data_IF_250787813479
#
_entry.id   IF_250787813479
#
_cell.length_a   1.000
_cell.length_b   1.000
_cell.length_c   1.000
_cell.angle_alpha   90.00
_cell.angle_beta   90.00
_cell.angle_gamma   90.00
#
_symmetry.space_group_name_H-M   'P 1'
#
loop_
_entity.id
_entity.type
_entity.pdbx_description
1 polymer ?
#
# COMPACT_ATOMS: atom_id res chain seq x y z
N UNK A 1 55.17 -51.68 2.58
CA UNK A 1 55.44 -50.06 2.48
C UNK A 1 53.70 -50.10 2.24
N UNK A 2 53.27 -49.62 3.73
CA UNK A 2 52.06 -48.78 3.71
C UNK A 2 51.64 -47.80 3.62
N UNK A 3 50.48 -47.83 2.50
CA UNK A 3 49.87 -46.53 1.91
C UNK A 3 49.35 -46.27 2.94
N UNK A 4 49.16 -45.01 3.02
CA UNK A 4 47.73 -44.10 4.56
C UNK A 4 46.87 -44.04 3.42
N UNK A 5 45.78 -44.08 3.36
CA UNK A 5 44.38 -43.68 2.59
C UNK A 5 43.81 -42.64 3.90
N UNK A 6 43.88 -41.39 3.55
CA UNK A 6 43.37 -40.21 4.15
C UNK A 6 42.36 -39.67 3.51
N UNK A 7 41.17 -39.98 4.88
CA UNK A 7 39.92 -39.84 4.63
C UNK A 7 39.65 -38.66 5.13
N UNK A 8 39.65 -37.72 3.89
CA UNK A 8 38.72 -36.15 3.98
C UNK A 8 37.31 -36.39 4.24
N UNK A 9 37.12 -36.23 5.08
CA UNK A 9 35.45 -35.33 5.71
C UNK A 9 35.19 -34.62 4.81
N UNK A 10 34.33 -34.55 4.04
CA UNK A 10 33.92 -33.18 3.69
C UNK A 10 32.68 -32.90 4.60
N UNK A 11 32.56 -32.34 5.58
CA UNK A 11 31.51 -31.50 6.56
C UNK A 11 30.94 -30.76 5.23
N UNK A 12 29.62 -30.79 4.98
CA UNK A 12 28.67 -30.25 4.25
C UNK A 12 27.98 -29.02 5.01
N UNK A 13 28.54 -27.99 5.76
CA UNK A 13 27.69 -26.94 6.30
C UNK A 13 26.80 -26.65 5.41
N UNK A 14 25.50 -27.17 5.34
CA UNK A 14 24.19 -26.46 4.78
C UNK A 14 24.43 -25.38 5.92
N UNK A 15 24.32 -24.05 4.77
CA UNK A 15 24.04 -22.89 5.28
C UNK A 15 22.10 -22.83 4.79
N UNK A 16 21.45 -22.79 6.26
CA UNK A 16 20.23 -22.86 5.89
C UNK A 16 19.76 -21.41 5.61
N UNK A 17 19.93 -20.73 4.57
CA UNK A 17 19.41 -19.39 4.52
C UNK A 17 18.20 -18.94 4.68
N UNK A 18 17.76 -19.26 5.80
CA UNK A 18 16.21 -18.56 6.20
C UNK A 18 16.24 -17.48 5.07
N UNK A 19 15.88 -17.53 3.86
CA UNK A 19 15.37 -16.18 2.59
C UNK A 19 13.73 -16.46 3.11
N UNK A 20 13.46 -16.00 4.55
CA UNK A 20 12.19 -15.24 5.00
C UNK A 20 11.54 -14.54 3.81
N UNK A 21 10.85 -15.51 3.37
CA UNK A 21 10.10 -14.71 1.73
C UNK A 21 9.56 -13.51 2.03
N UNK A 22 9.56 -12.66 1.09
CA UNK A 22 9.03 -11.19 1.50
C UNK A 22 7.53 -11.34 1.77
N UNK A 23 6.71 -10.77 2.91
CA UNK A 23 5.53 -11.28 3.03
C UNK A 23 4.42 -10.21 2.02
N UNK A 24 3.99 -10.35 0.64
CA UNK A 24 3.93 -9.44 0.08
C UNK A 24 2.08 -9.86 -0.09
N UNK A 25 1.15 -8.75 -0.18
CA UNK A 25 -0.07 -9.26 -0.92
C UNK A 25 0.07 -8.66 -1.94
N UNK A 26 -0.73 -9.81 -2.74
CA UNK A 26 -1.24 -9.12 -4.44
C UNK A 26 -2.28 -9.23 -4.76
N UNK A 27 -2.77 -8.94 -6.04
CA UNK A 27 -4.27 -8.58 -6.63
C UNK A 27 -4.97 -9.99 -6.71
N UNK A 28 -4.15 -11.13 -6.74
CA UNK A 28 -4.54 -12.52 -6.84
C UNK A 28 -4.97 -12.77 -5.42
N UNK A 29 -4.07 -12.44 -4.49
CA UNK A 29 -4.82 -12.63 -2.81
C UNK A 29 -6.02 -12.29 -2.27
N UNK A 30 -6.09 -10.53 -2.76
CA UNK A 30 -7.27 -9.44 -2.80
C UNK A 30 -8.75 -10.72 -3.24
N UNK A 31 -8.53 -10.73 -4.63
CA UNK A 31 -9.59 -11.36 -5.24
C UNK A 31 -9.66 -13.02 -4.55
N UNK A 32 -9.02 -13.73 -4.04
CA UNK A 32 -9.66 -15.45 -3.78
C UNK A 32 -9.83 -14.63 -2.10
N UNK A 33 -9.65 -14.08 -1.28
CA UNK A 33 -9.85 -13.63 -0.09
C UNK A 33 -11.40 -13.40 -0.26
N UNK A 34 -11.67 -12.53 -1.10
CA UNK A 34 -12.92 -11.39 -1.56
C UNK A 34 -13.80 -12.28 -1.58
N UNK A 35 -13.63 -13.59 -2.56
CA UNK A 35 -14.68 -14.71 -2.71
C UNK A 35 -14.48 -15.83 -1.57
N UNK A 36 -13.62 -15.95 -0.62
CA UNK A 36 -13.58 -16.83 0.93
C UNK A 36 -13.07 -18.39 -0.20
N UNK A 37 -12.13 -18.07 -1.40
CA UNK A 37 -11.41 -19.18 -2.21
C UNK A 37 -10.17 -19.64 -1.24
N UNK A 38 -9.33 -20.63 -1.81
CA UNK A 38 -8.36 -20.78 -1.34
C UNK A 38 -6.99 -19.89 -1.55
N UNK A 39 -6.44 -19.04 -0.74
CA UNK A 39 -5.43 -18.59 -0.85
C UNK A 39 -4.15 -18.74 -1.30
N UNK A 40 -3.65 -17.93 -1.85
CA UNK A 40 -2.17 -18.18 -2.36
C UNK A 40 -1.17 -18.07 -0.88
N UNK A 41 -0.18 -18.58 -1.12
CA UNK A 41 0.62 -18.77 -0.04
C UNK A 41 1.30 -17.76 0.06
N UNK A 42 1.49 -17.02 0.96
CA UNK A 42 2.85 -16.01 1.36
C UNK A 42 3.31 -16.26 2.71
N UNK A 43 4.72 -15.38 2.97
CA UNK A 43 5.64 -15.88 4.00
C UNK A 43 4.86 -15.14 5.32
N UNK A 44 3.81 -15.51 5.64
CA UNK A 44 3.34 -14.36 6.81
C UNK A 44 1.74 -14.80 6.95
N UNK A 45 1.80 -14.53 8.37
CA UNK A 45 0.01 -14.75 9.15
C UNK A 45 -0.55 -13.46 8.82
N UNK A 46 -1.47 -12.65 8.43
CA UNK A 46 -2.31 -11.69 7.89
C UNK A 46 -3.53 -11.96 8.87
N UNK A 47 -3.65 -10.48 9.71
CA UNK A 47 -4.90 -10.00 9.53
C UNK A 47 -5.81 -9.61 8.96
N UNK A 48 -6.65 -9.48 8.30
CA UNK A 48 -7.18 -9.25 7.08
C UNK A 48 -9.00 -9.06 7.02
N UNK A 49 -9.27 -7.77 6.43
CA UNK A 49 -10.85 -7.64 6.54
C UNK A 49 -10.82 -6.93 4.57
N UNK A 50 -11.43 -8.05 3.85
CA UNK A 50 -11.57 -8.13 2.26
C UNK A 50 -12.80 -8.25 2.04
N UNK A 51 -12.97 -7.18 1.43
CA UNK A 51 -14.73 -7.36 0.70
C UNK A 51 -15.21 -6.96 -0.69
N UNK A 52 -15.80 -7.43 -1.26
CA UNK A 52 -16.34 -7.49 -2.78
C UNK A 52 -17.82 -6.82 -2.49
N UNK A 53 -17.75 -5.45 -2.49
CA UNK A 53 -19.32 -5.22 -2.23
C UNK A 53 -20.58 -5.36 -3.59
N UNK A 54 -19.94 -5.93 -4.65
CA UNK A 54 -20.46 -6.83 -5.65
C UNK A 54 -21.22 -7.71 -5.51
N UNK A 55 -20.65 -8.60 -4.96
CA UNK A 55 -20.70 -9.99 -4.08
C UNK A 55 -22.13 -10.18 -3.37
N UNK A 56 -22.92 -8.79 -2.84
CA UNK A 56 -23.85 -8.63 -1.84
C UNK A 56 -24.91 -9.30 -2.42
N UNK A 57 -25.71 -10.42 -2.37
CA UNK A 57 -26.98 -11.10 -2.66
C UNK A 57 -28.13 -10.08 -3.00
N UNK A 58 -28.84 -10.04 -4.38
CA UNK A 58 -29.85 -9.07 -4.75
C UNK A 58 -29.46 -7.60 -5.00
N UNK A 59 -28.06 -7.33 -5.61
CA UNK A 59 -28.16 -6.20 -6.38
C UNK A 59 -27.58 -6.78 -8.02
N UNK A 60 -28.06 -6.78 -8.86
CA UNK A 60 -28.08 -6.46 -10.21
C UNK A 60 -25.84 -6.15 -10.29
N UNK A 61 -25.56 -6.94 -10.90
CA UNK A 61 -23.67 -6.12 -10.90
C UNK A 61 -24.35 -4.76 -12.07
N UNK A 62 -24.68 -4.72 -12.84
CA UNK A 62 -25.05 -3.03 -13.75
C UNK A 62 -25.32 -2.14 -12.55
N UNK A 63 -25.77 -2.35 -11.31
CA UNK A 63 -26.60 -1.20 -10.59
C UNK A 63 -25.49 -1.25 -9.36
N UNK A 64 -24.45 -2.11 -8.94
CA UNK A 64 -23.22 -2.63 -7.80
C UNK A 64 -22.56 -1.41 -7.67
N UNK A 65 -22.37 -0.51 -7.00
CA UNK A 65 -20.78 0.26 -6.26
C UNK A 65 -20.07 -0.43 -6.48
N UNK A 66 -19.46 -1.15 -7.54
CA UNK A 66 -17.94 -2.23 -7.22
C UNK A 66 -16.98 -1.62 -6.58
N UNK A 67 -17.07 -2.11 -5.04
CA UNK A 67 -16.39 -1.14 -4.36
C UNK A 67 -15.15 -2.35 -3.70
N UNK A 68 -14.04 -2.17 -3.38
CA UNK A 68 -12.96 -3.59 -2.98
C UNK A 68 -13.12 -2.46 -1.60
N UNK A 69 -13.61 -3.19 -0.44
CA UNK A 69 -12.75 -2.75 0.93
C UNK A 69 -11.61 -3.93 0.72
N UNK A 70 -10.74 -3.38 1.46
CA UNK A 70 -9.11 -3.89 1.78
C UNK A 70 -8.63 -3.01 3.17
N UNK A 71 -8.68 -4.07 4.08
CA UNK A 71 -7.76 -3.50 5.47
C UNK A 71 -6.87 -4.62 5.70
N UNK A 72 -5.70 -4.08 6.08
CA UNK A 72 -4.72 -4.70 7.11
C UNK A 72 -4.35 -4.11 8.30
N UNK A 73 -4.22 -4.37 9.13
CA UNK A 73 -4.27 -3.55 10.66
C UNK A 73 -3.09 -4.59 11.78
N UNK A 74 -2.07 -3.85 11.71
CA UNK A 74 -1.20 -4.45 12.99
C UNK A 74 -0.60 -5.60 12.22
N UNK A 75 -0.09 -5.73 11.24
CA UNK A 75 0.61 -6.23 10.48
C UNK A 75 2.39 -5.99 10.43
N UNK A 76 3.14 -6.57 11.11
CA UNK A 76 4.55 -6.54 11.06
C UNK A 76 5.36 -7.25 10.08
N UNK A 77 5.03 -8.30 9.60
CA UNK A 77 5.73 -9.28 8.73
C UNK A 77 5.19 -8.55 7.37
N UNK A 78 4.36 -7.26 7.09
CA UNK A 78 3.82 -6.99 5.61
C UNK A 78 4.68 -5.66 5.35
N UNK A 79 5.50 -6.33 3.92
CA UNK A 79 6.64 -5.62 3.39
C UNK A 79 5.91 -4.91 2.19
N UNK A 80 4.95 -5.49 1.64
CA UNK A 80 4.58 -5.05 0.33
C UNK A 80 2.91 -5.20 -0.25
N UNK A 81 2.11 -4.43 -0.28
CA UNK A 81 0.76 -4.45 -1.59
C UNK A 81 1.22 -4.34 -2.70
N UNK A 82 1.02 -5.17 -3.53
CA UNK A 82 0.25 -5.21 -4.73
C UNK A 82 -0.76 -5.07 -5.20
N UNK A 83 -1.26 -4.49 -5.83
CA UNK A 83 -3.20 -4.09 -6.38
C UNK A 83 -2.84 -3.70 -8.03
N UNK A 84 -1.80 -3.99 -8.77
CA UNK A 84 -1.93 -3.65 -9.88
C UNK A 84 -2.51 -4.29 -10.83
N UNK A 85 -2.93 -5.52 -10.50
CA UNK A 85 -3.69 -6.65 -11.62
C UNK A 85 -4.98 -6.61 -11.20
N UNK A 86 -5.72 -5.70 -9.99
CA UNK A 86 -6.57 -5.74 -9.76
C UNK A 86 -7.47 -4.49 -10.54
N UNK A 87 -9.02 -4.91 -10.78
CA UNK A 87 -10.05 -4.92 -12.06
C UNK A 87 -10.04 -3.33 -11.64
N UNK A 88 -9.67 -3.05 -12.47
CA UNK A 88 -9.42 -0.73 -12.68
C UNK A 88 -11.03 -0.44 -12.33
N UNK A 89 -12.27 -1.53 -12.78
CA UNK A 89 -13.23 -0.67 -12.91
C UNK A 89 -14.31 -0.96 -11.49
N UNK A 90 -13.46 -1.08 -10.61
CA UNK A 90 -13.51 -1.32 -8.98
C UNK A 90 -13.43 0.22 -8.40
N UNK A 91 -14.52 1.09 -7.53
CA UNK A 91 -13.24 1.69 -6.74
C UNK A 91 -13.08 0.63 -4.99
N UNK A 92 -11.86 1.49 -4.85
CA UNK A 92 -10.95 1.02 -3.70
C UNK A 92 -11.22 1.92 -2.73
N UNK A 93 -11.58 1.05 -1.08
CA UNK A 93 -11.30 2.02 0.49
C UNK A 93 -10.23 0.90 0.69
N UNK A 94 -8.72 1.71 1.02
CA UNK A 94 -7.56 0.78 1.40
C UNK A 94 -7.32 1.34 2.61
N UNK A 95 -7.28 0.33 3.66
CA UNK A 95 -7.47 0.65 5.16
C UNK A 95 -6.08 -0.08 6.00
N UNK A 96 -4.47 0.98 5.77
CA UNK A 96 -3.65 0.20 6.18
C UNK A 96 -2.94 0.61 7.49
N UNK A 97 -3.13 -0.16 8.58
CA UNK A 97 -3.31 1.04 9.85
C UNK A 97 -1.96 -0.17 10.71
N UNK A 98 -0.96 0.51 11.31
CA UNK A 98 -0.13 0.37 12.07
C UNK A 98 0.37 -0.88 11.12
N UNK A 99 1.53 -1.05 9.97
CA UNK A 99 1.65 -2.00 9.47
C UNK A 99 3.25 -1.45 9.17
N UNK A 100 4.46 -1.54 10.37
CA UNK A 100 5.21 -0.71 10.48
C UNK A 100 6.65 -0.95 9.46
N UNK A 101 6.66 -2.12 9.27
CA UNK A 101 7.37 -2.63 8.07
C UNK A 101 6.38 -2.46 5.96
N UNK A 102 5.60 -2.43 6.62
CA UNK A 102 4.99 -1.73 5.24
C UNK A 102 5.73 -0.75 4.52
N UNK A 103 6.63 -0.88 3.29
CA UNK A 103 7.26 0.23 2.72
C UNK A 103 6.47 0.44 1.40
N UNK A 104 6.42 -0.55 0.54
CA UNK A 104 5.47 -1.03 -0.84
C UNK A 104 4.50 -0.80 -0.77
N UNK A 105 3.86 0.27 -1.82
CA UNK A 105 2.43 0.16 -2.28
C UNK A 105 2.33 0.33 -3.94
N UNK A 106 1.96 -0.56 -4.76
CA UNK A 106 1.36 -0.76 -6.08
C UNK A 106 -0.15 -0.73 -6.18
N UNK A 107 -0.33 0.19 -6.94
CA UNK A 107 -1.70 1.03 -7.15
C UNK A 107 -1.98 0.66 -8.84
N UNK A 108 -0.83 0.06 -9.17
CA UNK A 108 -0.99 0.01 -10.95
C UNK A 108 -1.63 1.46 -11.53
N UNK A 109 -3.10 0.67 -12.35
CA UNK A 109 -4.01 1.95 -13.04
C UNK A 109 -4.68 2.15 -12.20
N UNK A 110 -5.24 1.58 -11.09
CA UNK A 110 -6.30 2.11 -9.95
C UNK A 110 -6.45 3.48 -9.82
N UNK A 111 -7.65 4.33 -10.25
CA UNK A 111 -7.82 5.78 -10.36
C UNK A 111 -8.73 6.38 -9.20
N UNK A 112 -10.12 5.47 -9.22
CA UNK A 112 -10.46 5.84 -8.12
C UNK A 112 -10.59 4.66 -6.48
N UNK A 113 -10.20 6.36 -5.74
CA UNK A 113 -10.49 5.76 -4.39
C UNK A 113 -11.57 6.18 -3.63
N UNK A 114 -12.24 5.77 -2.29
CA UNK A 114 -13.00 6.29 -1.36
C UNK A 114 -12.03 6.66 -0.68
N UNK A 115 -11.13 5.88 -0.17
CA UNK A 115 -10.00 6.33 0.60
C UNK A 115 -8.89 5.43 0.93
N UNK A 116 -7.56 6.40 1.26
CA UNK A 116 -6.06 5.58 1.08
C UNK A 116 -6.07 5.97 2.43
N UNK A 117 -6.22 5.17 3.67
CA UNK A 117 -4.94 5.54 5.17
C UNK A 117 -3.85 4.63 5.18
N UNK A 118 -2.69 5.45 5.15
CA UNK A 118 -1.50 5.00 4.99
C UNK A 118 -0.92 5.05 6.38
N UNK A 119 -1.70 4.93 7.82
CA UNK A 119 -1.77 5.19 9.23
C UNK A 119 -0.50 4.29 9.45
N UNK A 120 0.40 4.71 10.21
CA UNK A 120 1.76 3.41 11.06
C UNK A 120 2.55 3.11 9.99
N UNK A 121 2.19 2.98 8.78
CA UNK A 121 2.95 2.38 7.86
C UNK A 121 4.45 3.42 7.46
N UNK A 122 5.25 2.52 7.47
CA UNK A 122 7.00 3.12 6.52
C UNK A 122 6.69 3.94 5.48
N UNK A 123 5.64 3.89 4.78
CA UNK A 123 5.51 4.15 3.45
C UNK A 123 5.86 6.20 3.69
N UNK A 124 6.89 6.26 2.77
CA UNK A 124 7.40 7.99 2.76
C UNK A 124 7.03 8.84 1.26
N UNK A 125 7.32 7.80 0.92
CA UNK A 125 6.94 7.98 -1.11
C UNK A 125 6.39 7.80 -1.50
N UNK A 126 4.95 8.65 -2.14
CA UNK A 126 3.72 8.56 -2.66
C UNK A 126 3.39 8.87 -4.14
N UNK A 127 4.50 8.77 -5.03
CA UNK A 127 4.31 9.00 -6.17
C UNK A 127 3.67 8.10 -6.82
N UNK A 128 3.32 6.97 -6.34
CA UNK A 128 2.58 5.58 -6.86
C UNK A 128 0.84 6.39 -7.05
N UNK A 129 0.81 7.48 -6.16
CA UNK A 129 -0.35 7.94 -6.61
C UNK A 129 -0.70 8.72 -7.67
N UNK A 130 0.56 8.59 -8.84
CA UNK A 130 0.41 9.62 -10.11
C UNK A 130 -0.86 9.63 -10.62
N UNK A 131 -2.04 8.53 -11.37
CA UNK A 131 -2.80 7.94 -11.80
C UNK A 131 -3.90 8.22 -10.66
N UNK A 132 -4.35 8.79 -9.52
CA UNK A 132 -5.44 8.52 -9.33
C UNK A 132 -6.12 9.93 -9.27
N UNK A 133 -7.86 9.83 -9.61
CA UNK A 133 -8.41 10.75 -9.94
C UNK A 133 -9.48 11.26 -8.86
N UNK A 134 -9.75 10.34 -7.88
CA UNK A 134 -10.32 10.69 -6.83
C UNK A 134 -10.00 10.08 -5.55
N UNK A 135 -9.82 10.28 -3.96
CA UNK A 135 -10.04 9.55 -2.80
C UNK A 135 -9.72 10.47 -1.97
N UNK A 136 -9.70 10.32 -0.39
CA UNK A 136 -9.16 10.89 0.79
C UNK A 136 -7.65 10.32 1.37
N UNK A 137 -6.73 11.02 0.99
CA UNK A 137 -5.44 10.17 2.03
C UNK A 137 -5.05 10.37 3.45
N UNK A 138 -5.08 9.41 3.67
CA UNK A 138 -4.93 9.67 5.35
C UNK A 138 -3.48 9.23 5.92
N UNK A 139 -3.13 9.52 6.88
CA UNK A 139 -1.68 9.58 7.18
C UNK A 139 -1.45 9.88 9.12
N UNK A 140 -0.85 9.02 10.15
CA UNK A 140 -0.64 9.66 11.29
C UNK A 140 0.25 9.48 12.01
N UNK A 141 1.57 10.24 10.83
CA UNK A 141 2.46 10.98 11.49
C UNK A 141 3.36 12.37 10.94
N UNK A 142 2.60 13.00 11.85
CA UNK A 142 3.60 14.51 12.06
C UNK A 142 4.33 14.56 13.58
N UNK A 143 5.73 14.52 12.86
CA UNK A 143 6.77 15.01 14.01
C UNK A 143 6.17 16.40 14.44
N UNK A 144 6.00 16.35 15.89
CA UNK A 144 6.08 17.75 16.21
C UNK A 144 7.59 18.32 16.71
N UNK A 145 8.20 19.07 16.46
CA UNK A 145 9.64 19.11 17.65
C UNK A 145 8.65 20.43 18.02
N UNK A 146 8.97 20.38 19.33
CA UNK A 146 8.14 21.60 20.24
C UNK A 146 9.26 22.49 20.68
N UNK A 147 10.77 22.46 20.40
CA UNK A 147 11.90 23.12 20.16
C UNK A 147 12.10 23.75 19.21
N UNK A 148 11.68 23.29 17.87
CA UNK A 148 11.58 24.30 16.70
C UNK A 148 10.43 25.18 16.02
N UNK A 149 9.16 24.43 16.88
CA UNK A 149 8.06 24.61 16.90
C UNK A 149 7.69 24.07 15.14
N UNK A 150 7.90 23.33 15.04
CA UNK A 150 8.09 22.85 13.49
C UNK A 150 6.92 21.62 13.46
N UNK A 151 6.45 21.60 12.43
CA UNK A 151 5.49 20.04 11.68
C UNK A 151 6.57 19.36 10.60
N UNK A 152 6.78 18.13 10.90
CA UNK A 152 7.60 17.56 9.62
C UNK A 152 6.61 16.45 9.12
N UNK A 153 6.51 16.49 7.91
CA UNK A 153 5.48 15.47 7.04
C UNK A 153 5.90 14.44 6.92
N UNK A 154 5.46 13.55 6.58
CA UNK A 154 5.66 11.87 6.75
C UNK A 154 5.95 11.82 5.52
N UNK A 155 5.18 12.28 4.20
CA UNK A 155 5.78 11.82 3.16
C UNK A 155 6.84 12.86 2.62
N UNK A 156 7.58 12.25 1.87
CA UNK A 156 9.05 13.21 1.21
C UNK A 156 8.79 13.26 0.04
N UNK A 157 8.42 12.42 -1.04
CA UNK A 157 8.16 12.30 -2.58
C UNK A 157 6.61 12.33 -2.66
N UNK A 158 6.08 13.55 -3.34
CA UNK A 158 4.98 13.25 -4.31
C UNK A 158 4.33 13.12 -5.58
N UNK A 159 3.60 12.69 -6.51
CA UNK A 159 3.34 13.15 -7.74
C UNK A 159 3.98 14.37 -8.33
N UNK A 160 4.76 14.73 -9.32
CA UNK A 160 5.26 16.36 -9.58
C UNK A 160 5.41 16.51 -10.91
N UNK A 161 4.68 15.56 -11.82
CA UNK A 161 4.26 15.93 -13.11
C UNK A 161 2.29 16.91 -13.02
N UNK A 162 3.34 17.87 -13.27
CA UNK A 162 1.46 18.47 -13.84
C UNK A 162 0.24 18.19 -14.45
N UNK A 163 0.51 17.47 -15.16
CA UNK A 163 -0.23 16.55 -16.75
C UNK A 163 -0.72 15.78 -16.16
N UNK A 164 -0.49 14.71 -14.62
CA UNK A 164 -0.83 13.47 -13.85
C UNK A 164 -2.06 14.20 -13.39
N UNK A 165 -2.48 12.60 -13.36
CA UNK A 165 -4.33 12.46 -12.98
C UNK A 165 -4.46 13.48 -11.61
N UNK A 166 -2.80 12.38 -10.73
CA UNK A 166 -2.95 13.03 -9.35
C UNK A 166 -3.31 14.58 -9.38
N UNK A 167 -2.54 15.46 -9.86
CA UNK A 167 -2.56 17.00 -9.65
C UNK A 167 -3.35 17.48 -9.99
N UNK A 168 -4.59 17.05 -11.55
CA UNK A 168 -5.36 17.78 -12.14
C UNK A 168 -6.68 17.39 -10.78
N UNK A 169 -6.45 16.26 -10.51
CA UNK A 169 -7.92 15.73 -9.12
C UNK A 169 -7.16 16.38 -7.85
N UNK A 170 -5.81 16.79 -7.47
CA UNK A 170 -5.49 17.40 -6.41
C UNK A 170 -6.34 18.98 -6.89
N UNK A 171 -6.08 19.65 -7.83
CA UNK A 171 -6.46 20.88 -8.39
C UNK A 171 -7.66 21.30 -8.33
N UNK A 172 -8.37 20.31 -8.80
CA UNK A 172 -9.89 20.20 -8.77
C UNK A 172 -10.71 19.72 -7.32
N UNK A 173 -9.67 19.43 -6.56
CA UNK A 173 -10.07 18.69 -4.53
C UNK A 173 -10.99 17.45 -5.12
N UNK A 174 -11.08 16.67 -5.71
CA UNK A 174 -10.87 15.48 -5.66
C UNK A 174 -10.41 14.75 -5.10
N UNK A 175 -9.01 15.00 -4.86
CA UNK A 175 -7.95 14.21 -3.70
C UNK A 175 -7.88 15.14 -2.83
N UNK A 176 -7.56 14.86 -1.74
CA UNK A 176 -7.03 15.37 -0.55
C UNK A 176 -6.80 14.52 0.52
N UNK A 177 -5.61 15.39 1.28
CA UNK A 177 -5.38 14.80 2.43
C UNK A 177 -6.12 15.01 3.77
N UNK A 178 -6.48 14.51 4.35
CA UNK A 178 -7.55 14.90 5.64
C UNK A 178 -7.34 15.41 6.72
N UNK A 179 -6.19 15.07 7.17
CA UNK A 179 -5.47 15.03 8.51
C UNK A 179 -4.44 16.36 9.00
N UNK A 180 -3.45 16.62 8.16
CA UNK A 180 -2.46 16.57 7.76
C UNK A 180 -2.17 17.81 6.67
N UNK A 181 -2.29 18.91 6.74
CA UNK A 181 -2.27 20.56 6.49
C UNK A 181 -0.93 20.56 5.78
N UNK A 182 0.51 19.60 6.34
CA UNK A 182 1.78 19.90 5.80
C UNK A 182 1.70 18.70 4.67
N UNK A 183 0.80 18.02 4.84
CA UNK A 183 1.41 16.68 3.44
C UNK A 183 -0.02 17.53 2.19
N UNK A 184 -1.01 18.09 2.82
CA UNK A 184 -1.70 18.80 1.45
C UNK A 184 -1.04 19.88 0.83
N UNK A 185 -0.18 20.51 1.73
CA UNK A 185 1.13 21.69 1.18
C UNK A 185 1.98 20.92 0.22
N UNK A 186 2.59 19.99 0.75
CA UNK A 186 3.36 19.96 0.01
C UNK A 186 3.61 19.00 -1.12
N UNK A 187 2.06 18.32 -1.49
CA UNK A 187 1.59 18.01 -2.28
C UNK A 187 1.06 18.81 -3.33
N UNK A 188 0.63 20.11 -3.18
CA UNK A 188 -0.20 21.40 -3.59
C UNK A 188 1.11 22.12 -4.60
N UNK A 189 2.07 22.11 -3.56
CA UNK A 189 4.13 22.54 -4.19
C UNK A 189 4.08 21.70 -5.47
N UNK A 190 4.36 20.45 -4.85
CA UNK A 190 4.76 19.26 -5.87
C UNK A 190 3.48 19.44 -7.21
N UNK A 191 2.78 20.01 -7.31
CA UNK A 191 1.93 19.65 -8.47
C UNK A 191 1.69 21.54 -9.01
N UNK A 192 2.66 22.52 -8.84
CA UNK A 192 3.07 23.97 -8.64
C UNK A 192 1.07 24.12 -8.52
N UNK A 193 0.20 24.24 -7.10
CA UNK A 193 -1.11 24.60 -7.28
C UNK A 193 -0.56 25.91 -6.63
N UNK A 194 -0.59 26.94 -7.50
CA UNK A 194 -0.96 28.37 -6.09
C UNK A 194 -2.24 28.32 -5.08
N UNK A 195 -1.71 28.67 -3.97
CA UNK A 195 -3.52 29.29 -3.45
C UNK A 195 -3.65 30.71 -3.30
N UNK A 196 -4.38 30.97 -3.60
CA UNK A 196 -5.45 31.82 -3.59
C UNK A 196 -5.61 32.51 -1.76
#
# INVERSE_FOLDING_TARGET
>A
MNKLKTLLSIAAIAFAANATADCVVTSEYIVKASKKEALPEIGCDLNYYIKDTSLRKGVPSSKANLTYLITFSNQEELTAIDLSELNQRYKVSLRLENNPNLTTLNLGELKNFNTISLKGSAIKDVRFLENITSGSIYSTTEKYDITENKQYSRFTHFPNDEASNFCKALKSRKVKFVQHKINQRNAEKSCNIERD
#
